data_IF_069717129804
#
_entry.id   IF_069717129804
#
_cell.length_a   1.000
_cell.length_b   1.000
_cell.length_c   1.000
_cell.angle_alpha   90.00
_cell.angle_beta   90.00
_cell.angle_gamma   90.00
#
_symmetry.space_group_name_H-M   'P 1'
#
loop_
_entity.id
_entity.type
_entity.pdbx_description
1 polymer ?
#
# COMPACT_ATOMS: atom_id res chain seq x y z
N UNK A 1 5.58 18.96 -34.47
CA UNK A 1 7.48 18.36 -35.27
C UNK A 1 8.24 18.16 -33.67
N UNK A 2 8.53 17.44 -32.50
CA UNK A 2 9.41 17.60 -31.70
C UNK A 2 10.75 18.18 -32.20
N UNK A 3 10.74 19.04 -31.95
CA UNK A 3 12.74 19.10 -32.04
C UNK A 3 13.61 18.53 -30.99
N UNK A 4 14.19 17.93 -31.71
CA UNK A 4 15.41 17.17 -30.90
C UNK A 4 16.66 17.40 -31.16
N UNK A 5 16.90 18.60 -30.83
CA UNK A 5 18.03 19.25 -30.33
C UNK A 5 19.17 18.27 -29.66
N UNK A 6 20.83 18.11 -30.50
CA UNK A 6 21.21 16.81 -29.17
C UNK A 6 21.75 17.60 -28.14
N UNK A 7 21.71 16.50 -27.49
CA UNK A 7 22.15 16.99 -25.76
C UNK A 7 23.92 17.54 -25.83
N UNK A 8 24.55 18.33 -26.16
CA UNK A 8 25.48 18.37 -25.90
C UNK A 8 26.35 18.74 -24.31
N UNK A 9 27.38 18.12 -24.00
CA UNK A 9 27.89 18.53 -22.97
C UNK A 9 29.14 19.72 -22.75
N UNK A 10 29.48 20.17 -22.05
CA UNK A 10 29.92 21.59 -21.87
C UNK A 10 31.56 21.26 -21.60
N UNK A 11 31.56 20.32 -20.57
CA UNK A 11 32.88 19.63 -20.19
C UNK A 11 33.37 18.02 -20.27
N UNK A 12 34.25 18.44 -20.46
CA UNK A 12 34.77 16.46 -20.35
C UNK A 12 34.32 15.32 -19.20
N UNK A 13 34.12 14.44 -19.68
CA UNK A 13 34.08 13.44 -18.17
C UNK A 13 35.04 13.47 -17.88
N UNK A 14 35.70 13.43 -16.28
CA UNK A 14 36.17 13.17 -15.62
C UNK A 14 37.09 11.96 -15.59
N UNK A 15 36.14 11.33 -15.42
CA UNK A 15 35.87 9.54 -15.10
C UNK A 15 37.01 9.03 -16.25
N UNK A 16 38.30 8.30 -16.00
CA UNK A 16 39.25 8.34 -17.34
C UNK A 16 38.83 6.46 -16.97
N UNK A 17 38.11 5.76 -16.32
CA UNK A 17 37.92 4.54 -16.17
C UNK A 17 36.34 3.97 -16.19
N UNK A 18 36.06 3.15 -17.26
CA UNK A 18 34.64 2.80 -17.29
C UNK A 18 33.86 2.14 -15.87
N UNK A 19 32.33 2.46 -16.21
CA UNK A 19 31.60 1.74 -14.74
C UNK A 19 31.93 0.33 -14.65
N UNK A 20 32.42 -0.70 -13.81
CA UNK A 20 32.75 -1.43 -13.72
C UNK A 20 31.38 -2.24 -13.32
N UNK A 21 31.07 -3.27 -13.52
CA UNK A 21 29.92 -3.79 -13.21
C UNK A 21 29.95 -5.03 -12.13
N UNK A 22 29.75 -4.13 -10.99
CA UNK A 22 29.67 -4.57 -9.45
C UNK A 22 28.14 -5.12 -9.49
N UNK A 23 28.00 -6.43 -8.83
CA UNK A 23 26.63 -6.88 -8.50
C UNK A 23 26.13 -6.15 -7.16
N UNK A 24 25.03 -5.69 -7.55
CA UNK A 24 24.06 -4.29 -7.01
C UNK A 24 23.67 -5.13 -5.59
N UNK A 25 24.54 -4.47 -4.30
CA UNK A 25 24.09 -5.37 -2.97
C UNK A 25 22.57 -4.51 -2.66
N UNK A 26 21.85 -5.17 -2.36
CA UNK A 26 20.15 -4.98 -2.22
C UNK A 26 20.56 -4.70 -0.79
N UNK A 27 20.45 -3.54 0.05
CA UNK A 27 20.12 -3.54 1.05
C UNK A 27 18.65 -3.69 1.68
N UNK A 28 18.95 -4.36 2.96
CA UNK A 28 17.12 -4.31 3.46
C UNK A 28 16.65 -2.50 3.99
N UNK A 29 15.58 -2.68 3.47
CA UNK A 29 14.76 -1.44 3.75
C UNK A 29 14.70 -1.06 4.91
N UNK A 30 14.99 0.49 5.20
CA UNK A 30 15.30 0.89 6.00
C UNK A 30 13.92 1.06 7.18
N UNK A 31 13.71 0.47 8.38
CA UNK A 31 12.70 0.55 9.38
C UNK A 31 12.06 1.94 9.22
N UNK A 32 11.04 2.27 8.96
CA UNK A 32 10.01 3.48 9.22
C UNK A 32 9.04 3.65 10.13
N UNK A 33 8.64 4.76 11.25
CA UNK A 33 7.54 4.79 12.10
C UNK A 33 6.15 4.82 10.68
N UNK A 34 5.66 3.75 11.84
CA UNK A 34 4.10 3.56 11.14
C UNK A 34 4.14 2.76 10.09
N UNK A 35 5.02 1.74 9.46
CA UNK A 35 5.11 0.86 8.65
C UNK A 35 5.53 -0.38 9.47
N UNK A 36 4.14 -1.48 9.74
CA UNK A 36 4.54 -2.62 10.00
C UNK A 36 3.94 -4.02 9.89
N UNK A 37 4.70 -4.65 9.41
CA UNK A 37 4.06 -5.78 7.95
C UNK A 37 3.21 -6.41 8.51
N UNK A 38 3.47 -6.96 10.40
CA UNK A 38 1.89 -8.01 10.32
C UNK A 38 0.85 -7.50 10.27
N UNK A 39 0.47 -6.05 10.29
CA UNK A 39 -0.98 -5.81 9.62
C UNK A 39 -1.04 -6.19 7.88
N UNK A 40 -0.23 -5.63 7.66
CA UNK A 40 -0.25 -6.29 5.70
C UNK A 40 -0.32 -7.67 5.63
N UNK A 41 0.43 -8.58 6.55
CA UNK A 41 0.10 -10.03 6.42
C UNK A 41 -1.42 -10.59 7.09
N UNK A 42 -1.44 -9.56 8.02
CA UNK A 42 -3.26 -10.43 8.44
C UNK A 42 -4.04 -10.21 7.14
N UNK A 43 -4.10 -9.43 6.17
CA UNK A 43 -4.77 -8.88 4.91
C UNK A 43 -4.45 -9.84 4.24
N UNK A 44 -3.87 -10.67 4.48
CA UNK A 44 -3.20 -11.84 3.24
C UNK A 44 -4.48 -12.95 3.38
N UNK A 45 -4.85 -13.28 2.26
CA UNK A 45 -6.10 -14.37 1.80
C UNK A 45 -7.54 -13.68 2.54
N UNK A 46 -7.54 -12.22 2.87
CA UNK A 46 -8.88 -12.18 2.96
C UNK A 46 -9.88 -11.41 1.90
N UNK A 47 -10.92 -11.36 1.86
CA UNK A 47 -11.74 -10.75 1.05
C UNK A 47 -12.18 -9.23 1.35
N UNK A 48 -12.32 -8.62 0.16
CA UNK A 48 -12.87 -6.89 0.60
C UNK A 48 -13.55 -6.74 1.77
N UNK A 49 -12.91 -5.65 2.54
CA UNK A 49 -13.80 -5.23 3.58
C UNK A 49 -14.96 -4.09 2.85
N UNK A 50 -14.14 -2.57 2.36
CA UNK A 50 -15.09 -1.71 1.66
C UNK A 50 -16.05 -2.22 1.08
N UNK A 51 -15.99 -3.15 0.32
CA UNK A 51 -17.39 -3.30 -0.37
C UNK A 51 -18.27 -2.42 -1.01
N UNK A 52 -17.36 -1.68 -1.60
CA UNK A 52 -18.41 -0.65 -2.65
C UNK A 52 -19.57 -1.91 -3.26
N UNK A 53 -20.83 -0.79 -3.72
CA UNK A 53 -21.28 -0.96 -4.94
C UNK A 53 -21.12 -1.93 -6.12
N UNK A 54 -20.50 -3.11 -6.58
CA UNK A 54 -19.81 -3.54 -7.54
C UNK A 54 -19.02 -4.03 -6.94
N UNK A 55 -18.59 -4.36 -5.75
CA UNK A 55 -17.30 -5.50 -5.23
C UNK A 55 -17.39 -6.50 -5.20
N UNK A 56 -16.83 -7.37 -6.32
CA UNK A 56 -16.94 -8.69 -6.83
C UNK A 56 -15.49 -9.72 -5.65
N UNK A 57 -15.19 -9.23 -4.96
CA UNK A 57 -14.15 -9.75 -4.50
C UNK A 57 -14.75 -11.05 -3.41
N UNK A 58 -13.89 -12.49 -3.90
CA UNK A 58 -14.31 -13.45 -3.08
C UNK A 58 -12.79 -13.87 -1.99
N UNK A 59 -13.01 -14.80 -1.12
CA UNK A 59 -11.91 -15.59 -0.31
C UNK A 59 -11.21 -15.82 -1.29
N UNK A 60 -9.37 -15.44 -0.61
CA UNK A 60 -8.32 -15.62 -1.21
C UNK A 60 -8.17 -14.86 -2.21
N UNK A 61 -9.18 -13.67 -2.98
CA UNK A 61 -8.86 -12.73 -3.68
C UNK A 61 -7.44 -12.30 -4.50
N UNK A 62 -6.60 -12.17 -4.88
CA UNK A 62 -5.69 -12.13 -5.23
C UNK A 62 -5.11 -10.45 -5.16
N UNK A 63 -6.11 -9.53 -5.70
CA UNK A 63 -6.24 -8.26 -5.48
C UNK A 63 -6.51 -7.44 -4.67
N UNK A 64 -6.86 -8.17 -3.42
CA UNK A 64 -7.47 -7.94 -1.99
C UNK A 64 -5.72 -7.02 -1.78
N UNK A 65 -5.48 -6.04 -1.29
CA UNK A 65 -4.22 -5.38 -0.70
C UNK A 65 -4.45 -4.24 0.33
N UNK A 66 -3.96 -3.87 1.37
CA UNK A 66 -4.01 -2.83 2.69
C UNK A 66 -4.31 -1.49 1.80
N UNK A 67 -5.70 -1.34 1.66
CA UNK A 67 -6.04 0.10 1.71
C UNK A 67 -6.11 0.83 3.23
N UNK A 68 -5.13 2.15 2.93
CA UNK A 68 -5.22 2.76 4.19
C UNK A 68 -6.09 3.95 4.16
N UNK A 69 -6.46 4.21 5.99
CA UNK A 69 -7.58 5.62 5.81
C UNK A 69 -6.98 6.79 5.30
N UNK A 70 -8.01 7.39 4.58
CA UNK A 70 -7.35 8.28 3.92
C UNK A 70 -7.18 10.09 5.17
N UNK A 71 -8.25 9.63 5.95
CA UNK A 71 -8.29 10.82 7.34
C UNK A 71 -6.73 10.57 8.05
N UNK A 72 -6.56 12.18 8.51
CA UNK A 72 -5.43 11.96 9.87
C UNK A 72 -3.99 11.88 9.75
N UNK A 73 -4.15 12.28 7.92
CA UNK A 73 -2.42 12.56 7.64
C UNK A 73 -2.31 13.97 6.71
N UNK A 74 -1.30 14.44 6.28
CA UNK A 74 -0.93 15.63 5.55
C UNK A 74 -0.61 14.78 4.82
N UNK A 75 -1.24 15.87 3.21
CA UNK A 75 -0.73 15.16 2.08
C UNK A 75 0.09 14.37 1.38
N UNK A 76 -0.11 13.13 0.50
CA UNK A 76 1.16 12.37 0.43
C UNK A 76 1.52 11.50 1.50
N UNK A 77 1.31 11.70 2.90
CA UNK A 77 1.64 10.47 4.31
C UNK A 77 0.98 9.68 4.06
N UNK A 78 1.36 8.01 4.71
CA UNK A 78 0.20 7.18 4.99
C UNK A 78 0.08 6.99 6.25
N UNK A 79 -1.54 7.35 6.94
CA UNK A 79 -1.08 6.48 8.45
C UNK A 79 -0.67 5.22 8.38
N UNK A 80 -0.71 5.22 9.83
CA UNK A 80 -0.04 3.95 10.36
C UNK A 80 -1.02 2.79 10.11
N UNK A 81 0.28 1.47 8.86
CA UNK A 81 -0.53 0.37 9.09
C UNK A 81 -1.37 -0.42 9.82
N UNK A 82 -1.84 -0.11 11.10
CA UNK A 82 -2.83 -0.20 11.75
C UNK A 82 -4.29 0.49 11.42
N UNK A 83 -4.23 1.09 10.55
CA UNK A 83 -5.26 2.07 10.20
C UNK A 83 -5.54 1.52 8.72
N UNK A 84 -5.32 0.10 8.23
CA UNK A 84 -5.87 -0.53 6.89
C UNK A 84 -6.79 -1.43 7.18
N UNK A 85 -7.60 -1.56 5.85
CA UNK A 85 -8.85 -2.46 5.49
C UNK A 85 -7.77 -2.96 4.30
N UNK A 86 -8.61 -4.51 4.88
CA UNK A 86 -8.43 -5.37 2.88
C UNK A 86 -9.59 -5.02 1.85
N UNK A 87 -8.90 -4.53 0.83
CA UNK A 87 -9.55 -3.85 -0.15
C UNK A 87 -8.99 -4.55 -2.05
N UNK A 88 -10.17 -5.14 -2.62
CA UNK A 88 -10.15 -5.41 -3.69
C UNK A 88 -9.57 -4.37 -4.50
N UNK A 89 -8.90 -4.73 -5.73
CA UNK A 89 -8.57 -3.84 -6.78
C UNK A 89 -9.38 -2.45 -6.81
N UNK A 90 -10.73 -3.06 -6.97
CA UNK A 90 -12.28 -2.16 -7.50
C UNK A 90 -12.19 -1.37 -6.36
N UNK A 91 -12.53 -1.44 -5.28
CA UNK A 91 -12.84 -0.88 -3.88
C UNK A 91 -12.02 -0.07 -3.72
N UNK A 92 -10.26 -0.50 -3.72
CA UNK A 92 -9.39 0.25 -3.30
C UNK A 92 -9.27 1.45 -4.40
N UNK A 93 -9.50 1.32 -5.54
CA UNK A 93 -9.01 2.32 -6.76
C UNK A 93 -10.89 3.61 -6.21
N UNK A 94 -11.75 2.77 -6.00
CA UNK A 94 -12.67 3.69 -5.90
C UNK A 94 -12.51 4.68 -4.59
N UNK A 95 -12.35 4.08 -3.64
CA UNK A 95 -11.67 4.68 -2.01
C UNK A 95 -10.54 6.17 -2.19
N UNK A 96 -9.80 5.28 -2.64
CA UNK A 96 -8.17 6.44 -2.82
C UNK A 96 -8.79 7.43 -3.66
N UNK A 97 -8.90 6.95 -5.63
CA UNK A 97 -8.88 7.87 -6.51
C UNK A 97 -10.28 8.49 -7.07
N UNK A 98 -11.46 8.28 -6.59
CA UNK A 98 -12.55 8.85 -6.90
C UNK A 98 -12.77 10.12 -6.72
N UNK A 99 -13.94 10.68 -6.80
CA UNK A 99 -14.58 11.85 -6.64
C UNK A 99 -16.38 11.49 -5.53
N UNK A 100 -15.91 10.71 -5.12
CA UNK A 100 -16.92 10.27 -4.22
C UNK A 100 -16.82 10.92 -2.67
N UNK A 101 -18.10 11.41 -2.41
CA UNK A 101 -18.17 12.50 -1.03
C UNK A 101 -16.94 11.89 0.34
N UNK A 102 -16.63 12.85 0.62
CA UNK A 102 -15.60 12.81 1.92
C UNK A 102 -15.89 12.08 3.00
N UNK A 103 -17.36 11.95 3.33
CA UNK A 103 -17.91 11.34 4.32
C UNK A 103 -18.49 10.48 3.92
N UNK A 104 -18.97 9.77 2.89
CA UNK A 104 -19.44 8.70 2.39
C UNK A 104 -18.04 7.57 2.68
N UNK A 105 -16.93 8.42 1.77
CA UNK A 105 -16.00 7.21 1.99
C UNK A 105 -15.27 7.14 3.20
N UNK A 106 -15.69 8.04 4.33
CA UNK A 106 -15.21 7.70 5.89
C UNK A 106 -15.76 7.19 6.31
N UNK A 107 -17.55 6.76 6.19
CA UNK A 107 -18.14 6.15 6.77
C UNK A 107 -18.18 4.88 5.81
N UNK A 108 -17.73 4.58 4.77
CA UNK A 108 -17.39 3.10 4.00
C UNK A 108 -16.05 2.82 4.87
N UNK A 109 -15.16 3.55 4.90
CA UNK A 109 -13.80 3.27 5.69
C UNK A 109 -14.11 2.03 7.14
N UNK A 110 -14.85 3.55 8.01
CA UNK A 110 -15.40 3.06 9.38
C UNK A 110 -16.25 2.04 9.86
N UNK A 111 -16.83 1.79 8.92
CA UNK A 111 -17.44 0.48 8.88
C UNK A 111 -17.06 -0.89 8.78
N UNK A 112 -15.80 -0.91 7.37
CA UNK A 112 -14.99 -1.70 7.11
C UNK A 112 -14.30 -2.03 8.21
N UNK A 113 -13.38 -1.14 8.98
CA UNK A 113 -12.84 -1.16 10.15
C UNK A 113 -13.69 -1.63 11.15
N UNK A 114 -14.76 -1.52 11.60
CA UNK A 114 -15.12 -2.01 12.47
C UNK A 114 -15.35 -3.57 12.70
N UNK A 115 -15.67 -4.02 11.35
CA UNK A 115 -15.96 -5.37 11.30
C UNK A 115 -14.69 -6.22 10.80
N UNK A 116 -13.26 -5.27 10.22
CA UNK A 116 -12.26 -5.78 10.61
C UNK A 116 -11.09 -6.18 11.68
N UNK A 117 -11.39 -4.98 11.92
CA UNK A 117 -10.54 -4.91 13.63
C UNK A 117 -10.39 -6.40 14.95
N UNK A 118 -11.45 -6.68 15.09
CA UNK A 118 -11.59 -7.71 15.98
C UNK A 118 -11.07 -9.43 14.76
N UNK A 119 -11.63 -9.50 13.24
CA UNK A 119 -10.70 -10.52 12.79
C UNK A 119 -9.20 -10.21 12.62
N UNK A 120 -8.59 -8.81 12.64
CA UNK A 120 -7.14 -9.17 12.34
C UNK A 120 -7.15 -9.28 13.48
N UNK A 121 -7.23 -8.75 15.01
CA UNK A 121 -7.07 -8.89 16.34
C UNK A 121 -6.57 -10.91 16.47
N UNK A 122 -8.08 -11.13 16.14
CA UNK A 122 -7.99 -12.86 15.90
C UNK A 122 -6.56 -13.65 15.37
N UNK A 123 -6.39 -13.06 14.45
CA UNK A 123 -5.36 -13.10 13.50
C UNK A 123 -3.81 -13.23 14.38
N UNK A 124 -3.93 -11.56 14.36
CA UNK A 124 -2.56 -11.28 15.21
C UNK A 124 -2.00 -12.01 16.29
N UNK A 125 -3.25 -12.68 17.03
CA UNK A 125 -3.12 -14.14 18.40
C UNK A 125 -2.72 -15.37 17.92
N UNK A 126 -3.83 -15.83 16.67
CA UNK A 126 -3.11 -16.98 15.88
C UNK A 126 -1.75 -17.05 15.59
N UNK A 127 -1.46 -16.03 14.77
CA UNK A 127 0.03 -15.67 14.15
C UNK A 127 1.45 -15.62 15.09
N UNK A 128 0.82 -14.77 16.24
CA UNK A 128 1.67 -15.03 17.59
C UNK A 128 1.96 -16.81 17.82
N UNK A 129 0.71 -17.38 17.84
CA UNK A 129 0.82 -18.78 18.26
C UNK A 129 1.93 -19.94 17.61
N UNK A 130 1.82 -19.61 16.34
CA UNK A 130 2.78 -20.11 15.04
C UNK A 130 4.12 -19.69 14.67
N UNK A 131 4.69 -18.92 16.13
CA UNK A 131 6.71 -18.23 15.98
C UNK A 131 6.76 -19.39 16.37
N UNK A 132 8.10 -19.75 15.23
CA UNK A 132 9.16 -20.45 15.23
C UNK A 132 10.03 -20.04 15.66
#
# INVERSE_FOLDING_TARGET
>A
MLRRSPLTRKTPLKATTGLQRTPFKRRAPKKRPGHAPKYTAAIQGECSYLRFPGCRSYPEDPTVVPAHQNEGKGMGLKVHDKFTVPACHFCHALYDQSGIDREIKRATFDWAYTRWEPVRAEKMKEGAAHGC
#
